data_IF_386746529007
#
_entry.id   IF_386746529007
#
_cell.length_a   1.000
_cell.length_b   1.000
_cell.length_c   1.000
_cell.angle_alpha   90.00
_cell.angle_beta   90.00
_cell.angle_gamma   90.00
#
_symmetry.space_group_name_H-M   'P 1'
#
loop_
_entity.id
_entity.type
_entity.pdbx_description
1 polymer ?
#
# COMPACT_ATOMS: atom_id res chain seq x y z
N UNK A 1 -7.96 -27.32 0.86
CA UNK A 1 -7.71 -26.52 1.72
C UNK A 1 -6.55 -25.56 1.56
N UNK A 2 -7.06 -24.48 1.18
CA UNK A 2 -5.78 -23.37 0.96
C UNK A 2 -4.51 -23.66 2.61
N UNK A 3 -3.25 -24.04 2.01
CA UNK A 3 -2.32 -24.21 3.23
C UNK A 3 -1.50 -22.70 2.86
N UNK A 4 -0.97 -21.85 3.61
CA UNK A 4 0.36 -20.93 3.28
C UNK A 4 1.46 -21.31 3.79
N UNK A 5 2.28 -21.89 2.74
CA UNK A 5 3.72 -21.80 3.33
C UNK A 5 3.95 -20.36 3.53
N UNK A 6 4.25 -19.83 4.28
CA UNK A 6 5.07 -18.47 5.34
C UNK A 6 6.21 -18.42 4.87
N UNK A 7 7.30 -19.60 4.99
CA UNK A 7 8.35 -19.66 5.08
C UNK A 7 8.94 -19.19 3.68
N UNK A 8 8.31 -20.18 2.65
CA UNK A 8 8.57 -20.23 1.32
C UNK A 8 7.91 -19.17 0.52
N UNK A 9 7.28 -18.66 0.88
CA UNK A 9 6.06 -17.53 0.76
C UNK A 9 7.82 -15.99 0.83
N UNK A 10 7.94 -15.95 1.81
CA UNK A 10 8.48 -14.70 2.43
C UNK A 10 10.33 -14.69 1.88
N UNK A 11 10.88 -15.81 2.16
CA UNK A 11 12.20 -16.80 1.07
C UNK A 11 12.18 -16.20 -0.58
N UNK A 12 10.71 -16.33 -1.16
CA UNK A 12 10.32 -16.05 -2.50
C UNK A 12 10.35 -14.61 -2.97
N UNK A 13 9.46 -14.15 -2.16
CA UNK A 13 9.49 -13.01 -2.33
C UNK A 13 10.61 -11.72 -2.03
N UNK A 14 11.79 -12.29 -0.95
CA UNK A 14 12.85 -11.50 -0.68
C UNK A 14 13.75 -12.17 -2.00
N UNK A 15 13.68 -13.12 -2.68
CA UNK A 15 14.50 -13.31 -4.00
C UNK A 15 13.93 -12.16 -5.13
N UNK A 16 13.07 -12.56 -5.11
CA UNK A 16 12.30 -12.00 -6.17
C UNK A 16 12.27 -10.09 -6.19
N UNK A 17 12.53 -9.62 -5.11
CA UNK A 17 12.71 -8.14 -4.79
C UNK A 17 14.33 -7.89 -5.08
N UNK A 18 15.11 -9.18 -4.80
CA UNK A 18 16.97 -9.15 -4.73
C UNK A 18 16.93 -8.86 -6.62
N UNK A 19 16.08 -9.89 -7.28
CA UNK A 19 16.08 -10.03 -8.94
C UNK A 19 15.57 -8.99 -9.56
N UNK A 20 14.47 -8.57 -8.77
CA UNK A 20 13.60 -7.45 -9.61
C UNK A 20 14.63 -5.73 -9.54
N UNK A 21 15.07 -5.93 -8.53
CA UNK A 21 16.14 -4.74 -8.35
C UNK A 21 17.39 -4.77 -9.26
N UNK A 22 17.95 -6.06 -9.44
CA UNK A 22 18.91 -6.10 -10.22
C UNK A 22 19.04 -6.06 -11.78
N UNK A 23 17.65 -6.10 -12.12
CA UNK A 23 17.09 -5.34 -13.20
C UNK A 23 16.63 -4.45 -13.78
N UNK A 24 16.57 -3.14 -12.81
CA UNK A 24 15.48 -2.57 -12.89
C UNK A 24 15.58 -0.97 -11.96
N UNK A 25 16.95 -1.65 -11.33
CA UNK A 25 17.25 -0.62 -9.77
C UNK A 25 18.63 -0.87 -9.67
N UNK A 26 19.41 -1.63 -10.36
CA UNK A 26 20.85 -1.79 -9.29
C UNK A 26 21.40 -0.44 -8.77
N UNK A 27 21.81 -0.68 -7.46
CA UNK A 27 22.47 -0.03 -6.54
C UNK A 27 20.92 1.27 -5.91
N UNK A 28 19.72 1.20 -6.58
CA UNK A 28 18.97 1.85 -6.19
C UNK A 28 18.38 1.66 -4.78
N UNK A 29 17.98 2.54 -4.41
CA UNK A 29 17.46 2.67 -3.09
C UNK A 29 15.55 2.25 -3.11
N UNK A 30 15.26 1.32 -2.32
CA UNK A 30 13.93 1.27 -2.40
C UNK A 30 13.34 2.30 -1.06
N UNK A 31 12.11 2.84 -1.63
CA UNK A 31 11.79 4.24 -1.09
C UNK A 31 9.94 3.99 -1.03
N UNK A 32 10.03 4.13 0.19
CA UNK A 32 7.96 3.87 0.69
C UNK A 32 7.73 4.93 1.75
N UNK A 33 6.53 4.70 1.39
CA UNK A 33 5.52 5.42 3.02
C UNK A 33 5.55 4.72 3.75
N UNK A 34 5.76 4.75 5.38
CA UNK A 34 5.23 4.47 5.87
C UNK A 34 4.44 5.01 7.25
N UNK A 35 3.52 4.33 7.08
CA UNK A 35 2.06 4.71 7.99
C UNK A 35 2.45 3.99 9.23
N UNK A 36 3.32 3.03 9.59
CA UNK A 36 3.31 2.14 10.80
C UNK A 36 2.16 1.14 10.89
N UNK A 37 1.50 1.29 9.94
CA UNK A 37 1.16 -0.19 9.89
C UNK A 37 1.44 -1.44 9.36
N UNK A 38 0.39 -2.48 8.84
CA UNK A 38 0.75 -4.22 8.91
C UNK A 38 1.57 -3.97 7.58
N UNK A 39 1.05 -3.44 6.52
CA UNK A 39 1.54 -3.77 5.00
C UNK A 39 2.88 -2.98 4.83
N UNK A 40 2.75 -1.55 5.53
CA UNK A 40 4.10 -0.37 5.10
C UNK A 40 5.16 -1.16 6.00
N UNK A 41 5.10 -1.88 7.19
CA UNK A 41 5.74 -2.56 7.98
C UNK A 41 6.37 -3.63 7.32
N UNK A 42 5.49 -4.84 6.65
CA UNK A 42 6.31 -5.90 6.51
C UNK A 42 6.86 -5.66 4.71
N UNK A 43 6.50 -4.67 3.90
CA UNK A 43 7.15 -4.08 2.50
C UNK A 43 8.97 -3.58 2.95
N UNK A 44 8.38 -2.87 3.75
CA UNK A 44 9.67 -2.35 5.05
C UNK A 44 10.90 -3.43 5.20
N UNK A 45 10.26 -4.02 5.58
CA UNK A 45 11.23 -5.64 6.52
C UNK A 45 11.70 -6.28 5.49
N UNK A 46 10.65 -6.47 4.55
CA UNK A 46 11.18 -7.73 3.01
C UNK A 46 12.28 -6.69 2.38
N UNK A 47 12.19 -5.61 2.21
CA UNK A 47 13.25 -4.76 1.71
C UNK A 47 14.52 -4.63 1.89
N UNK A 48 14.44 -4.62 3.44
CA UNK A 48 15.95 -4.71 4.75
C UNK A 48 16.30 -5.98 4.22
N UNK A 49 15.68 -7.19 4.34
CA UNK A 49 15.86 -8.68 4.13
C UNK A 49 16.84 -8.77 2.53
N UNK A 50 16.15 -7.91 1.62
CA UNK A 50 16.36 -8.19 0.84
C UNK A 50 17.73 -7.31 -0.05
N UNK A 51 17.76 -6.05 0.23
CA UNK A 51 18.71 -5.34 -0.23
C UNK A 51 19.18 -4.77 0.66
N UNK A 52 19.69 -5.27 2.47
CA UNK A 52 20.30 -4.42 3.52
C UNK A 52 19.29 -2.84 3.55
N UNK A 53 19.27 -2.80 5.29
CA UNK A 53 18.43 -1.72 5.33
C UNK A 53 19.00 -0.23 4.92
N UNK A 54 20.90 -0.09 4.55
CA UNK A 54 21.07 0.76 3.96
C UNK A 54 20.47 1.43 2.46
N UNK A 55 19.81 0.32 1.84
CA UNK A 55 19.06 0.95 0.91
C UNK A 55 18.00 0.88 0.79
N UNK A 56 17.45 1.19 1.89
CA UNK A 56 15.26 1.30 2.28
C UNK A 56 15.40 2.67 2.82
N UNK A 57 14.57 3.47 2.70
CA UNK A 57 14.28 4.73 2.71
C UNK A 57 12.67 5.11 2.97
N UNK A 58 12.44 5.76 4.55
CA UNK A 58 11.00 5.49 4.84
C UNK A 58 10.58 6.93 4.82
N UNK A 59 9.89 7.31 4.36
CA UNK A 59 8.69 8.92 3.91
C UNK A 59 7.76 8.78 5.27
N UNK A 60 7.69 9.33 5.91
CA UNK A 60 6.19 9.80 7.21
C UNK A 60 5.56 11.03 6.33
N UNK A 61 4.39 10.80 6.08
CA UNK A 61 3.77 11.71 5.09
C UNK A 61 2.47 12.18 5.83
N UNK A 62 2.52 12.67 7.48
CA UNK A 62 1.49 13.22 7.97
C UNK A 62 0.24 14.21 7.25
N UNK A 63 -0.76 14.14 7.39
CA UNK A 63 -1.66 15.24 6.44
C UNK A 63 -2.14 16.07 7.83
N UNK A 64 -1.20 17.50 8.20
CA UNK A 64 -1.62 18.07 9.52
C UNK A 64 -0.80 17.39 10.62
N UNK A 65 -1.55 17.20 11.97
CA UNK A 65 -1.40 16.70 13.34
C UNK A 65 -1.66 14.72 12.94
N UNK A 66 -0.92 14.07 13.21
CA UNK A 66 -0.99 12.80 13.31
C UNK A 66 -0.82 12.05 14.62
N UNK A 67 -1.77 11.88 15.66
CA UNK A 67 -1.72 11.47 16.54
C UNK A 67 -0.82 10.04 16.81
N UNK A 68 -0.77 9.23 15.73
CA UNK A 68 0.00 7.81 15.59
C UNK A 68 1.18 8.17 15.00
N UNK A 69 1.35 9.12 14.64
CA UNK A 69 3.15 9.09 13.64
C UNK A 69 4.02 7.82 14.46
N UNK A 70 4.23 8.16 15.73
CA UNK A 70 5.08 7.07 16.50
C UNK A 70 5.56 5.94 16.06
N UNK A 71 4.33 5.47 15.73
CA UNK A 71 4.21 4.05 15.40
C UNK A 71 5.15 3.91 13.92
N UNK A 72 5.44 4.87 13.35
CA UNK A 72 6.26 5.39 11.78
C UNK A 72 7.21 5.51 12.46
N UNK A 73 7.87 6.15 13.34
CA UNK A 73 9.26 6.53 13.77
C UNK A 73 9.76 5.23 14.28
N UNK A 74 8.98 4.46 15.14
CA UNK A 74 9.43 3.14 16.16
C UNK A 74 9.28 2.22 14.84
N UNK A 75 8.85 1.83 13.81
CA UNK A 75 9.32 1.01 13.17
C UNK A 75 10.64 1.92 12.17
N UNK A 76 10.89 3.03 12.06
CA UNK A 76 12.11 2.67 11.15
C UNK A 76 13.25 2.73 12.22
N UNK A 77 12.82 2.88 13.30
CA UNK A 77 14.01 2.68 14.73
C UNK A 77 14.50 1.31 14.65
N UNK A 78 13.29 0.90 14.88
CA UNK A 78 13.64 -1.06 15.03
C UNK A 78 14.18 -1.33 13.38
N UNK A 79 13.79 -1.14 12.22
CA UNK A 79 14.03 -1.53 11.13
C UNK A 79 16.09 -0.97 10.82
N UNK A 80 16.20 0.31 12.03
CA UNK A 80 17.15 0.70 11.26
C UNK A 80 17.42 1.61 9.95
N UNK A 81 16.32 2.31 9.62
CA UNK A 81 16.18 2.40 8.40
C UNK A 81 16.24 3.88 7.89
N UNK A 82 16.89 4.69 7.56
CA UNK A 82 16.92 6.23 7.20
C UNK A 82 15.66 6.76 6.84
N UNK A 83 15.08 7.76 7.51
CA UNK A 83 13.56 8.46 7.06
C UNK A 83 13.76 10.39 6.71
N UNK A 84 12.54 10.26 6.04
CA UNK A 84 12.00 11.98 6.33
C UNK A 84 10.75 12.00 6.80
N UNK A 85 10.35 13.22 7.11
CA UNK A 85 8.89 13.47 7.75
C UNK A 85 8.75 14.57 6.33
N UNK A 86 7.65 14.35 5.79
CA UNK A 86 7.45 15.56 5.26
C UNK A 86 5.55 15.44 5.27
N UNK A 87 5.04 16.65 5.95
CA UNK A 87 4.01 17.17 6.36
C UNK A 87 2.92 17.40 4.69
N UNK A 88 2.16 16.81 4.56
CA UNK A 88 1.42 16.99 3.00
C UNK A 88 0.31 18.28 3.53
N UNK A 89 0.20 18.86 4.42
CA UNK A 89 -1.28 18.94 4.71
C UNK A 89 -0.77 20.79 3.81
N UNK A 90 -0.29 21.38 3.65
CA UNK A 90 0.01 22.53 2.75
C UNK A 90 -0.11 22.12 1.47
N UNK A 91 0.17 21.08 0.75
CA UNK A 91 0.37 20.40 -0.54
C UNK A 91 -1.24 20.56 -0.74
N UNK A 92 -2.15 19.82 -0.19
CA UNK A 92 -3.16 19.01 0.14
C UNK A 92 -4.21 21.12 0.03
N UNK A 93 -3.81 21.42 0.51
CA UNK A 93 -4.81 23.25 1.11
C UNK A 93 -4.59 23.91 -0.51
N UNK A 94 -3.12 23.72 -0.77
CA UNK A 94 -3.11 24.18 -1.95
C UNK A 94 -3.34 23.70 -3.27
N UNK A 95 -3.97 22.66 -3.66
CA UNK A 95 -4.44 21.88 -4.55
C UNK A 95 -6.22 22.51 -4.31
N UNK A 96 -6.73 22.51 -3.07
CA UNK A 96 -8.21 23.15 -3.13
C UNK A 96 -7.89 24.23 -2.86
N UNK A 97 -7.21 25.10 -2.80
CA UNK A 97 -7.18 26.77 -2.93
C UNK A 97 -7.27 27.16 -4.51
N UNK A 98 -6.01 26.40 -5.10
CA UNK A 98 -6.31 26.21 -6.54
C UNK A 98 -7.29 26.01 -7.25
N UNK A 99 -8.22 25.41 -6.94
CA UNK A 99 -9.67 24.80 -7.63
C UNK A 99 -10.84 26.11 -7.19
N UNK A 100 -10.16 26.94 -5.81
CA UNK A 100 -11.48 27.48 -5.23
C UNK A 100 -12.48 27.30 -5.56
N UNK A 101 -13.39 28.03 -5.54
CA UNK A 101 -15.06 28.35 -5.99
C UNK A 101 -15.64 27.65 -7.25
N UNK A 102 -14.76 27.39 -8.24
CA UNK A 102 -14.96 26.98 -9.43
C UNK A 102 -15.71 25.73 -9.92
N UNK A 103 -15.72 25.09 -8.92
CA UNK A 103 -15.96 23.58 -8.95
C UNK A 103 -16.47 23.08 -7.62
N UNK A 104 -17.81 22.48 -7.18
CA UNK A 104 -17.43 21.35 -6.00
C UNK A 104 -16.54 20.65 -5.65
N UNK A 105 -16.01 20.60 -4.79
CA UNK A 105 -15.04 19.33 -4.14
C UNK A 105 -15.84 18.40 -3.87
N UNK A 106 -16.08 17.16 -4.31
CA UNK A 106 -16.86 16.17 -3.96
C UNK A 106 -16.11 15.45 -2.93
N UNK A 107 -16.57 14.79 -2.13
CA UNK A 107 -16.93 13.97 -0.68
C UNK A 107 -15.34 12.57 -1.32
N UNK A 108 -15.47 12.41 -2.55
CA UNK A 108 -14.67 11.03 -3.38
C UNK A 108 -13.11 11.71 -3.61
N UNK A 109 -13.35 13.42 -3.68
CA UNK A 109 -12.13 13.95 -4.21
C UNK A 109 -11.52 13.84 -2.81
N UNK A 110 -11.53 14.46 -1.67
CA UNK A 110 -10.86 14.92 -0.46
C UNK A 110 -10.72 13.94 0.04
N UNK A 111 -11.13 12.37 -0.09
CA UNK A 111 -10.35 10.96 0.38
C UNK A 111 -9.26 11.01 -0.76
N UNK A 112 -9.52 11.15 -1.79
CA UNK A 112 -8.17 10.67 -2.97
C UNK A 112 -7.02 11.72 -2.94
N UNK A 113 -6.94 13.05 -2.73
CA UNK A 113 -6.25 13.76 -2.86
C UNK A 113 -5.16 13.69 -2.02
N UNK A 114 -5.13 13.02 -1.08
CA UNK A 114 -4.00 13.09 0.27
C UNK A 114 -3.67 12.15 -0.44
N UNK A 115 -4.00 10.58 -0.53
CA UNK A 115 -3.09 9.84 -1.24
C UNK A 115 -2.18 9.88 -2.44
N UNK A 116 -3.01 10.61 -3.31
CA UNK A 116 -2.38 11.61 -4.85
C UNK A 116 -1.04 12.51 -4.26
N UNK A 117 -1.27 13.09 -3.32
CA UNK A 117 -0.12 14.09 -3.12
C UNK A 117 1.06 13.20 -2.48
N UNK A 118 0.63 12.28 -1.72
CA UNK A 118 1.55 11.39 -1.14
C UNK A 118 2.88 10.83 -2.06
N UNK A 119 1.84 9.88 -2.99
CA UNK A 119 2.94 9.86 -4.14
C UNK A 119 3.29 10.37 -5.03
N UNK A 120 3.62 12.13 -4.81
CA UNK A 120 4.38 12.66 -6.00
C UNK A 120 5.41 12.90 -4.72
N UNK A 121 5.25 13.35 -3.17
CA UNK A 121 6.10 13.09 -2.66
C UNK A 121 7.21 12.09 -2.73
N UNK A 122 6.54 10.87 -2.54
CA UNK A 122 7.38 9.57 -3.05
C UNK A 122 8.07 9.56 -4.10
N UNK A 123 7.81 9.92 -5.37
CA UNK A 123 8.40 9.85 -6.67
C UNK A 123 9.35 11.07 -6.49
N UNK A 124 9.17 12.28 -6.03
CA UNK A 124 10.44 13.16 -5.54
C UNK A 124 11.76 13.01 -4.44
N UNK A 125 10.74 12.51 -3.18
CA UNK A 125 12.09 11.28 -2.61
C UNK A 125 13.23 10.10 -3.91
N UNK A 126 12.12 9.64 -4.01
CA UNK A 126 12.97 8.24 -5.33
C UNK A 126 13.83 8.63 -6.09
N UNK A 127 13.26 9.91 -6.61
CA UNK A 127 14.55 10.23 -7.46
C UNK A 127 15.38 11.10 -7.39
N UNK A 128 15.65 11.58 -6.03
CA UNK A 128 16.36 12.45 -5.35
C UNK A 128 17.33 11.62 -4.55
N UNK A 129 17.11 10.31 -4.48
CA UNK A 129 18.04 9.06 -4.01
C UNK A 129 18.06 8.20 -4.17
N UNK A 130 18.15 8.43 -5.87
CA UNK A 130 17.97 7.62 -6.90
C UNK A 130 17.36 5.74 -6.49
N UNK A 131 16.31 6.02 -6.50
CA UNK A 131 15.04 5.45 -5.49
C UNK A 131 14.58 4.67 -6.76
N UNK A 132 13.65 3.80 -6.69
CA UNK A 132 12.37 2.55 -6.50
C UNK A 132 11.14 3.13 -5.55
N UNK A 133 9.84 3.51 -6.23
CA UNK A 133 9.39 3.37 -5.00
C UNK A 133 8.41 2.02 -4.57
N UNK A 134 8.47 1.89 -3.57
CA UNK A 134 8.00 0.31 -2.93
C UNK A 134 6.30 0.71 -2.60
N UNK A 135 5.26 0.07 -3.87
CA UNK A 135 3.94 -0.14 -3.31
C UNK A 135 3.93 -1.11 -2.40
N UNK A 136 2.93 -0.83 -1.25
CA UNK A 136 2.37 -1.36 -0.05
C UNK A 136 1.00 -1.80 -0.32
N UNK A 137 0.24 -1.52 -1.37
CA UNK A 137 -1.57 -2.41 -1.28
C UNK A 137 -0.82 -3.70 -1.44
N UNK A 138 -2.20 -4.73 -0.55
CA UNK A 138 -2.10 -6.09 -0.44
C UNK A 138 -3.27 -6.60 -1.38
N UNK A 139 -3.06 -7.79 -1.70
CA UNK A 139 -4.45 -8.47 -2.36
C UNK A 139 -5.72 -8.16 -2.01
N UNK A 140 -6.07 -8.25 -0.84
CA UNK A 140 -7.45 -8.35 -0.47
C UNK A 140 -7.74 -6.45 -0.62
N UNK A 141 -7.26 -5.68 -0.69
CA UNK A 141 -7.34 -4.06 -0.70
C UNK A 141 -7.87 -3.83 -2.38
N UNK A 142 -6.84 -4.49 -2.72
CA UNK A 142 -6.82 -4.41 -4.14
C UNK A 142 -8.21 -5.36 -4.85
N UNK A 143 -8.72 -6.54 -4.36
CA UNK A 143 -9.72 -6.86 -4.77
C UNK A 143 -10.88 -6.48 -5.34
N UNK A 144 -10.91 -5.73 -3.49
CA UNK A 144 -12.44 -4.64 -3.86
C UNK A 144 -12.14 -3.02 -3.98
N UNK A 145 -10.87 -3.05 -4.33
CA UNK A 145 -10.57 -1.76 -4.98
C UNK A 145 -10.60 -0.78 -3.88
N UNK A 146 -10.07 -1.02 -2.71
CA UNK A 146 -10.19 -0.01 -1.51
C UNK A 146 -8.63 -0.06 -1.63
N UNK A 147 -8.32 1.11 -2.46
CA UNK A 147 -6.96 1.70 -2.70
C UNK A 147 -7.57 3.31 -3.68
N UNK A 148 -6.54 4.15 -3.97
CA UNK A 148 -6.43 5.44 -4.52
C UNK A 148 -5.98 5.29 -5.98
N UNK A 149 -6.26 4.94 -7.35
CA UNK A 149 -5.44 5.05 -8.56
C UNK A 149 -4.99 6.21 -8.55
N UNK A 150 -3.35 5.97 -8.99
CA UNK A 150 -2.50 7.21 -8.88
C UNK A 150 -2.11 8.00 -7.16
N UNK A 151 -2.59 6.98 -6.73
CA UNK A 151 -2.42 7.45 -5.10
C UNK A 151 -1.32 6.50 -4.26
N UNK A 152 -1.94 5.74 -3.42
CA UNK A 152 -1.33 4.42 -2.76
C UNK A 152 -1.23 3.14 -3.67
N UNK A 153 -1.99 3.00 -4.79
CA UNK A 153 -1.97 1.78 -5.32
C UNK A 153 -0.56 2.04 -6.31
N UNK A 154 -0.27 3.49 -6.68
CA UNK A 154 1.09 3.76 -7.87
C UNK A 154 2.52 2.77 -6.69
N UNK A 155 3.53 2.92 -7.90
CA UNK A 155 4.79 2.13 -7.39
C UNK A 155 5.36 1.50 -8.43
N UNK A 156 6.95 1.77 -8.52
CA UNK A 156 7.81 0.80 -9.38
C UNK A 156 7.04 -0.75 -9.20
N UNK A 157 7.47 -1.00 -7.76
CA UNK A 157 7.29 -2.72 -7.37
C UNK A 157 6.34 -3.30 -6.07
N UNK A 158 5.46 -4.22 -6.45
CA UNK A 158 4.57 -4.14 -5.36
C UNK A 158 4.73 -5.69 -4.55
N UNK A 159 5.32 -5.58 -3.55
CA UNK A 159 6.06 -6.89 -2.96
C UNK A 159 5.00 -7.37 -2.67
N UNK A 160 3.54 -7.11 -1.56
CA UNK A 160 2.73 -7.88 -1.16
C UNK A 160 1.60 -7.96 -1.83
N UNK A 161 1.41 -6.97 -3.15
CA UNK A 161 0.27 -6.96 -3.85
C UNK A 161 -0.47 -8.68 -4.46
N UNK A 162 0.09 -9.69 -3.79
CA UNK A 162 -0.68 -10.70 -4.18
C UNK A 162 -0.38 -11.76 -2.99
N UNK A 163 -0.30 -11.48 -2.07
CA UNK A 163 -0.43 -11.60 -0.82
C UNK A 163 -2.02 -11.03 0.11
N UNK A 164 -2.52 -11.73 0.61
CA UNK A 164 -4.37 -11.84 1.70
C UNK A 164 -3.60 -10.71 2.79
N UNK A 165 -4.51 -9.82 4.02
CA UNK A 165 -4.14 -9.22 4.65
C UNK A 165 -3.51 -10.63 6.17
N UNK A 166 -4.08 -11.16 6.06
CA UNK A 166 -3.80 -12.76 6.81
C UNK A 166 -2.50 -13.36 6.51
N UNK A 167 -2.00 -13.34 5.45
CA UNK A 167 -1.04 -13.58 4.51
C UNK A 167 0.34 -12.59 5.06
N UNK A 168 0.18 -11.20 4.74
CA UNK A 168 0.48 -10.25 5.10
C UNK A 168 0.93 -10.27 6.61
N UNK A 169 0.22 -10.49 7.54
CA UNK A 169 0.68 -10.69 9.07
C UNK A 169 1.37 -11.75 9.24
N UNK A 170 1.23 -13.26 8.75
CA UNK A 170 1.92 -14.24 9.04
C UNK A 170 3.26 -14.00 8.83
N UNK A 171 4.00 -12.87 7.27
CA UNK A 171 4.88 -12.67 6.62
C UNK A 171 5.77 -11.78 7.93
N UNK A 172 4.74 -10.57 8.98
CA UNK A 172 4.91 -9.58 9.12
C UNK A 172 5.70 -10.63 10.56
N UNK A 173 5.12 -12.03 10.85
CA UNK A 173 5.36 -12.30 12.14
C UNK A 173 7.17 -13.63 11.72
N UNK A 174 7.06 -13.80 10.99
CA UNK A 174 8.34 -14.81 10.28
C UNK A 174 9.53 -13.76 9.76
N UNK A 175 9.17 -12.72 9.64
CA UNK A 175 10.31 -11.42 9.86
C UNK A 175 10.55 -11.46 11.16
N UNK A 176 10.05 -11.35 12.21
CA UNK A 176 10.03 -10.58 13.65
C UNK A 176 9.59 -9.38 13.72
N UNK A 177 8.60 -9.11 13.25
CA UNK A 177 8.04 -7.82 13.65
C UNK A 177 7.06 -7.63 14.92
N UNK A 178 7.30 -6.45 15.39
CA UNK A 178 6.52 -6.89 16.89
C UNK A 178 4.82 -6.78 16.65
N UNK A 179 4.08 -7.16 17.53
CA UNK A 179 2.60 -7.28 16.84
C UNK A 179 2.47 -6.06 16.93
N UNK A 180 2.53 -5.06 17.43
CA UNK A 180 2.34 -3.94 17.68
C UNK A 180 2.38 -2.71 15.96
N UNK A 181 2.76 -3.45 15.10
CA UNK A 181 2.92 -3.27 13.59
C UNK A 181 2.07 -3.82 13.73
N UNK A 182 1.93 -5.52 13.03
CA UNK A 182 0.76 -6.08 12.57
C UNK A 182 -0.40 -5.80 13.11
N UNK A 183 -0.25 -6.18 14.00
CA UNK A 183 -2.19 -5.83 14.87
C UNK A 183 -2.56 -4.18 15.25
N UNK A 184 -1.52 -3.57 14.51
CA UNK A 184 -2.35 -1.82 14.00
C UNK A 184 -3.78 -1.73 13.56
N UNK A 185 -4.68 -1.28 14.67
CA UNK A 185 -5.95 -0.96 13.81
C UNK A 185 -5.84 -0.05 12.59
N UNK A 186 -5.77 -0.33 11.69
CA UNK A 186 -6.26 0.31 10.75
C UNK A 186 -6.88 1.67 10.80
N UNK A 187 -6.42 2.83 10.74
CA UNK A 187 -7.36 4.35 11.38
C UNK A 187 -6.81 5.36 10.27
N UNK A 188 -8.10 5.66 9.66
CA UNK A 188 -7.87 7.10 8.44
C UNK A 188 -7.85 8.20 9.04
N UNK A 189 -7.17 8.23 10.72
CA UNK A 189 -7.32 9.68 11.69
C UNK A 189 -8.48 10.42 11.21
N UNK A 190 -9.68 10.25 11.10
CA UNK A 190 -10.46 11.25 11.04
C UNK A 190 -12.01 11.04 11.39
N UNK A 191 -12.77 9.17 11.18
CA UNK A 191 -13.68 8.79 11.62
C UNK A 191 -13.54 7.98 12.77
N UNK A 192 -12.63 7.93 13.18
CA UNK A 192 -12.78 6.48 14.11
C UNK A 192 -13.54 5.11 13.25
N UNK A 193 -14.04 5.14 12.32
CA UNK A 193 -14.40 3.67 11.86
C UNK A 193 -13.37 2.92 11.23
N UNK A 194 -13.46 1.36 11.21
CA UNK A 194 -12.13 0.70 10.39
C UNK A 194 -12.91 0.90 8.83
N UNK A 195 -11.75 -0.20 8.18
CA UNK A 195 -11.85 -0.07 6.93
C UNK A 195 -13.45 -1.40 6.35
N UNK A 196 -13.31 -2.26 7.82
CA UNK A 196 -14.21 -3.44 7.76
C UNK A 196 -15.76 -2.80 8.49
N UNK A 197 -15.75 -1.69 8.79
CA UNK A 197 -16.99 -1.35 8.77
C UNK A 197 -17.30 -0.38 7.79
N UNK A 198 -16.80 0.04 6.86
CA UNK A 198 -17.30 0.84 5.58
C UNK A 198 -17.05 -0.71 4.74
N UNK A 199 -16.72 -1.66 4.45
CA UNK A 199 -16.45 -2.16 3.63
C UNK A 199 -17.77 -3.27 4.25
N UNK A 200 -18.26 -3.58 5.67
CA UNK A 200 -19.52 -4.17 5.98
C UNK A 200 -19.21 -5.98 6.12
N UNK A 201 -18.07 -5.92 5.20
CA UNK A 201 -17.57 -7.55 5.85
C UNK A 201 -15.94 -7.31 6.72
N UNK A 202 -15.45 -8.59 6.82
CA UNK A 202 -14.36 -8.92 6.91
C UNK A 202 -12.81 -9.31 6.39
N UNK A 203 -12.08 -8.72 6.67
CA UNK A 203 -10.89 -9.53 5.79
C UNK A 203 -10.60 -10.91 5.81
N UNK A 204 -11.13 -11.06 6.95
CA UNK A 204 -10.87 -12.81 6.71
C UNK A 204 -11.97 -13.80 5.98
N UNK A 205 -13.02 -13.17 6.18
CA UNK A 205 -14.01 -13.48 5.14
C UNK A 205 -14.10 -13.32 3.80
N UNK A 206 -12.84 -12.34 3.44
CA UNK A 206 -12.54 -11.72 2.09
C UNK A 206 -11.39 -12.43 2.10
N UNK A 207 -10.16 -12.88 2.49
CA UNK A 207 -9.27 -13.39 2.22
C UNK A 207 -9.49 -15.35 2.22
N UNK A 208 -10.81 -15.75 2.96
CA UNK A 208 -11.23 -17.29 2.46
C UNK A 208 -11.73 -17.03 1.29
N UNK A 209 -12.63 -16.28 0.90
CA UNK A 209 -13.41 -16.20 -0.67
C UNK A 209 -12.21 -16.10 -1.56
N UNK A 210 -11.02 -15.06 -1.75
CA UNK A 210 -10.39 -15.10 -2.91
C UNK A 210 -9.33 -16.49 -2.85
N UNK A 211 -9.03 -17.36 -1.39
CA UNK A 211 -8.16 -18.27 -1.33
C UNK A 211 -9.34 -19.72 -1.61
N UNK A 212 -10.43 -19.48 -1.55
CA UNK A 212 -10.75 -20.85 -1.35
C UNK A 212 -12.02 -20.78 -2.30
N UNK A 213 -12.69 -19.76 -2.57
CA UNK A 213 -13.83 -19.56 -3.72
C UNK A 213 -15.10 -19.83 -2.53
N UNK A 214 -14.75 -20.02 -1.33
CA UNK A 214 -16.25 -20.28 -0.32
C UNK A 214 -16.34 -18.65 0.74
N UNK A 215 -17.62 -18.68 0.14
CA UNK A 215 -18.40 -17.51 1.22
C UNK A 215 -20.07 -18.51 1.44
N UNK A 216 -20.37 -18.02 2.17
CA UNK A 216 -21.80 -18.80 3.00
C UNK A 216 -22.68 -17.95 3.16
N UNK A 217 -22.41 -16.17 3.40
CA UNK A 217 -22.73 -15.36 3.18
C UNK A 217 -23.31 -14.85 1.63
N UNK A 218 -24.31 -14.98 0.69
CA UNK A 218 -24.92 -14.80 -0.38
C UNK A 218 -24.78 -13.15 -0.64
N UNK A 219 -25.00 -12.91 0.46
CA UNK A 219 -25.73 -11.11 0.51
C UNK A 219 -24.05 -10.48 0.49
N UNK A 220 -23.12 -10.53 1.36
CA UNK A 220 -21.94 -10.23 1.16
C UNK A 220 -20.92 -10.35 0.20
N UNK A 221 -21.08 -12.21 -0.56
CA UNK A 221 -20.78 -12.48 -1.44
C UNK A 221 -20.85 -11.63 -2.55
N UNK A 222 -22.10 -11.12 -2.99
CA UNK A 222 -22.58 -10.50 -3.75
C UNK A 222 -22.06 -8.90 -4.36
N UNK A 223 -21.84 -8.38 -3.12
CA UNK A 223 -21.22 -6.96 -2.66
C UNK A 223 -19.93 -7.26 -3.27
N UNK A 224 -19.02 -8.43 -2.46
CA UNK A 224 -17.56 -8.35 -3.13
C UNK A 224 -17.17 -8.51 -4.17
N UNK A 225 -17.70 -9.26 -4.98
CA UNK A 225 -18.09 -9.62 -6.20
C UNK A 225 -18.56 -8.08 -7.01
N UNK A 226 -19.63 -7.36 -6.89
CA UNK A 226 -19.39 -6.03 -7.19
C UNK A 226 -18.62 -5.19 -7.28
N UNK A 227 -18.11 -5.02 -5.77
CA UNK A 227 -16.73 -4.82 -5.66
C UNK A 227 -15.30 -4.20 -6.57
N UNK A 228 -15.22 -5.89 -6.83
CA UNK A 228 -14.27 -6.66 -7.53
C UNK A 228 -14.25 -6.19 -8.99
N UNK A 229 -15.48 -5.93 -9.50
CA UNK A 229 -15.84 -5.67 -11.26
C UNK A 229 -16.03 -4.30 -11.03
N UNK A 230 -16.11 -3.96 -10.27
CA UNK A 230 -16.27 -2.36 -10.80
C UNK A 230 -14.71 -1.61 -10.60
N UNK A 231 -13.98 -2.12 -10.06
CA UNK A 231 -12.47 -1.84 -9.59
C UNK A 231 -11.43 -2.73 -10.28
N UNK A 232 -11.84 -3.87 -11.20
CA UNK A 232 -10.64 -4.02 -11.92
C UNK A 232 -10.06 -2.82 -12.96
N UNK A 233 -10.16 -2.06 -13.41
CA UNK A 233 -9.90 -0.85 -14.14
C UNK A 233 -8.70 -0.15 -13.74
N UNK A 234 -8.71 -0.42 -12.02
CA UNK A 234 -7.29 0.31 -11.37
C UNK A 234 -6.45 -0.63 -10.95
N UNK A 235 -6.67 -1.97 -11.27
CA UNK A 235 -5.24 -3.48 -11.25
C UNK A 235 -4.91 -3.05 -12.38
N UNK A 236 -5.39 -2.44 -14.28
CA UNK A 236 -4.92 -2.78 -15.29
C UNK A 236 -4.14 -1.78 -15.42
N UNK A 237 -3.22 -2.10 -16.04
CA UNK A 237 -2.30 -0.84 -16.97
C UNK A 237 -3.13 -0.16 -17.86
N UNK A 238 -2.65 1.13 -18.00
CA UNK A 238 -3.36 2.16 -19.11
C UNK A 238 -3.65 1.75 -20.50
N UNK A 239 -4.97 1.35 -20.67
CA UNK A 239 -5.19 1.09 -21.59
C UNK A 239 -4.93 2.14 -22.95
N UNK A 240 -4.51 1.55 -23.95
CA UNK A 240 -3.51 1.78 -25.39
C UNK A 240 -4.49 2.08 -26.05
N UNK A 241 -4.59 2.54 -27.59
CA UNK A 241 -5.16 2.30 -28.85
C UNK A 241 -4.07 1.96 -29.29
N UNK A 242 -4.29 0.59 -30.05
CA UNK A 242 -3.28 0.11 -30.71
C UNK A 242 -4.26 0.61 -32.14
N UNK A 243 -2.76 1.28 -32.56
CA UNK A 243 -2.78 1.49 -33.81
C UNK A 243 -2.00 0.15 -34.94
N UNK A 244 -2.67 -0.26 -35.73
CA UNK A 244 -1.52 -1.06 -37.04
C UNK A 244 -1.28 -0.06 -38.08
N UNK A 245 0.00 -0.12 -38.15
CA UNK A 245 0.67 0.54 -38.88
C UNK A 245 0.44 0.20 -40.63
N UNK A 246 -0.03 -1.28 -40.46
CA UNK A 246 -0.31 -1.88 -42.35
C UNK A 246 -1.66 -1.83 -42.51
N UNK A 247 -2.68 -1.02 -41.88
CA UNK A 247 -3.83 -0.09 -42.43
C UNK A 247 -3.82 1.11 -42.81
#
# INVERSE_FOLDING_TARGET
MYNFDVKKATEGCIEWIREWFEQNGKGCTAVLGISGGKDSSVVAALCCEALGKERVFGVLMPDGEQCDIDYSHDLCKFLGIDNIVVNIHDAVAGVYAGIGNTIEISTQSKINLPPRIRMAVLYAVSQSKNGRVANTCNLSEDWVGYSTRYGDSAGDFGPISRFTVAEVKEIGRYLGLPEKFIEKVPSDGLSGSTDEDKLGFTYAMLDKYIREGVITDEEKKAKIDRLHKLNLFKLQTLPVYEFDPAL
#
